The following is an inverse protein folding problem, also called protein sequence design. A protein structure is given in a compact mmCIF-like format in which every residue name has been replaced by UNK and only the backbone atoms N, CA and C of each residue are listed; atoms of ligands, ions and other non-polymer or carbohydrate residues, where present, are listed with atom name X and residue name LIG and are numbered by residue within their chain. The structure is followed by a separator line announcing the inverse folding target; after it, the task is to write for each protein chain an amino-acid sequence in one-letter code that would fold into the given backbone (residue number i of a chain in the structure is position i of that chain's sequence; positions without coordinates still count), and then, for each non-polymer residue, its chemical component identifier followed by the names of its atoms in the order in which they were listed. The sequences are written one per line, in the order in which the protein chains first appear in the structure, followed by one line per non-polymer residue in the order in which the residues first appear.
data_IF_286356784142
#
_entry.id   IF_286356784142
#
_cell.length_a   1.000
_cell.length_b   1.000
_cell.length_c   1.000
_cell.angle_alpha   90.00
_cell.angle_beta   90.00
_cell.angle_gamma   90.00
#
_symmetry.space_group_name_H-M   'P 1'
#
loop_
_entity.id
_entity.type
_entity.pdbx_description
1 polymer ?
#
# COMPACT_ATOMS: atom_id res chain seq x y z
N UNK A 1 -84.52 -18.87 -29.92
CA UNK A 1 -83.98 -20.34 -29.13
C UNK A 1 -82.37 -18.82 -28.49
N UNK A 2 -82.62 -18.74 -27.74
CA UNK A 2 -82.00 -17.48 -26.56
C UNK A 2 -80.76 -18.30 -26.38
N UNK A 3 -79.55 -18.23 -26.91
CA UNK A 3 -77.62 -18.67 -26.25
C UNK A 3 -77.48 -17.90 -25.35
N UNK A 4 -77.81 -18.15 -24.01
CA UNK A 4 -76.89 -17.53 -23.25
C UNK A 4 -75.42 -17.67 -22.87
N UNK A 5 -74.51 -16.50 -23.40
CA UNK A 5 -73.06 -16.26 -22.90
C UNK A 5 -72.64 -16.20 -21.24
N UNK A 6 -72.35 -16.73 -20.53
CA UNK A 6 -71.61 -16.56 -19.47
C UNK A 6 -70.42 -16.35 -19.41
N UNK A 7 -70.19 -14.99 -19.18
CA UNK A 7 -68.75 -14.08 -18.68
C UNK A 7 -67.85 -14.91 -17.78
N UNK A 8 -67.26 -15.86 -17.45
CA UNK A 8 -66.80 -15.70 -16.62
C UNK A 8 -65.34 -14.84 -16.33
N UNK A 9 -65.64 -14.13 -15.40
CA UNK A 9 -64.90 -12.57 -14.50
C UNK A 9 -63.22 -13.43 -14.17
N UNK A 10 -62.24 -13.87 -14.11
CA UNK A 10 -61.28 -14.46 -13.69
C UNK A 10 -60.30 -13.25 -12.38
N UNK A 11 -60.77 -12.91 -11.52
CA UNK A 11 -60.07 -12.23 -10.65
C UNK A 11 -58.63 -12.58 -10.02
N UNK A 12 -57.69 -12.07 -10.78
CA UNK A 12 -55.88 -12.30 -10.82
C UNK A 12 -56.06 -11.28 -9.14
N UNK A 13 -55.96 -12.05 -8.24
CA UNK A 13 -55.16 -11.32 -6.76
C UNK A 13 -53.80 -11.37 -6.64
N UNK A 14 -53.39 -10.24 -7.44
CA UNK A 14 -52.13 -9.53 -7.14
C UNK A 14 -51.45 -10.07 -5.45
N UNK A 15 -50.89 -10.85 -4.94
CA UNK A 15 -50.45 -11.02 -3.96
C UNK A 15 -48.69 -10.17 -3.96
N UNK A 16 -49.15 -8.78 -3.86
CA UNK A 16 -48.23 -7.65 -3.29
C UNK A 16 -47.17 -7.95 -1.98
N UNK A 17 -46.66 -8.78 -2.46
CA UNK A 17 -45.75 -9.15 -1.41
C UNK A 17 -44.73 -8.32 -0.94
N UNK A 18 -45.13 -7.71 0.31
CA UNK A 18 -44.34 -6.84 0.96
C UNK A 18 -42.80 -7.06 1.12
N UNK A 19 -42.08 -7.04 0.29
CA UNK A 19 -40.66 -7.24 0.38
C UNK A 19 -40.06 -6.45 1.90
N UNK A 20 -39.54 -6.99 2.62
CA UNK A 20 -38.54 -6.06 4.07
C UNK A 20 -38.06 -4.71 2.83
N UNK A 21 -38.34 -3.78 3.43
CA UNK A 21 -37.19 -2.67 3.60
C UNK A 21 -36.34 -3.35 3.92
N UNK A 22 -34.75 -2.68 3.06
CA UNK A 22 -33.53 -3.01 3.15
C UNK A 22 -33.12 -2.27 4.53
N UNK A 23 -32.08 -2.69 5.21
CA UNK A 23 -32.15 -2.14 6.87
C UNK A 23 -31.35 -1.06 6.53
N UNK A 24 -31.17 0.51 7.46
CA UNK A 24 -30.37 1.64 7.06
C UNK A 24 -29.48 1.03 8.28
N UNK A 25 -28.14 1.62 7.74
CA UNK A 25 -26.49 0.97 8.77
C UNK A 25 -27.28 2.05 9.67
N UNK A 26 -26.77 1.60 11.52
CA UNK A 26 -27.01 2.33 12.65
C UNK A 26 -25.49 3.85 12.38
N UNK A 27 -26.38 5.05 12.34
CA UNK A 27 -24.90 6.50 13.16
C UNK A 27 -24.02 5.68 14.29
N UNK A 28 -24.02 5.04 14.73
CA UNK A 28 -23.01 4.35 15.20
C UNK A 28 -21.92 3.33 15.22
N UNK A 29 -22.24 2.95 13.40
CA UNK A 29 -21.49 2.37 12.96
C UNK A 29 -20.37 3.10 11.75
N UNK A 30 -19.30 3.13 12.37
CA UNK A 30 -18.28 3.98 11.29
C UNK A 30 -17.04 3.26 10.79
N UNK A 31 -16.77 3.61 9.91
CA UNK A 31 -15.78 3.34 9.05
C UNK A 31 -14.43 4.34 9.06
N UNK A 32 -13.65 3.59 9.25
CA UNK A 32 -12.21 4.53 9.26
C UNK A 32 -10.96 3.81 8.07
N UNK A 33 -9.77 4.51 7.36
CA UNK A 33 -8.51 3.70 7.09
C UNK A 33 -7.60 3.64 7.52
N UNK A 34 -6.64 2.89 7.49
CA UNK A 34 -5.40 3.29 7.48
C UNK A 34 -4.29 1.54 7.02
N UNK A 35 -3.19 2.18 7.65
CA UNK A 35 -2.23 0.74 6.60
C UNK A 35 -1.30 0.48 8.11
N UNK A 36 -1.23 -1.06 8.37
CA UNK A 36 0.00 -1.42 9.34
C UNK A 36 1.17 -1.44 8.52
N UNK A 37 2.46 -1.59 9.39
CA UNK A 37 3.40 -1.51 8.45
C UNK A 37 3.69 -2.78 7.48
N UNK A 38 3.19 -4.00 7.77
CA UNK A 38 3.19 -4.76 6.86
C UNK A 38 2.25 -4.35 5.36
N UNK A 39 1.34 -4.01 5.36
CA UNK A 39 0.73 -3.46 4.56
C UNK A 39 1.30 -2.70 3.33
N UNK A 40 2.02 -1.93 3.11
CA UNK A 40 3.24 -1.22 2.52
C UNK A 40 3.41 -2.27 1.58
N UNK A 41 4.21 -3.06 1.54
CA UNK A 41 4.93 -3.85 0.76
C UNK A 41 3.50 -4.34 -0.05
N UNK A 42 2.60 -5.09 0.23
CA UNK A 42 1.54 -5.82 -0.23
C UNK A 42 0.39 -4.57 -0.84
N UNK A 43 0.53 -3.16 -0.63
CA UNK A 43 -0.54 -2.32 -0.87
C UNK A 43 -1.96 -2.57 -0.68
N UNK A 44 -1.90 -2.79 1.00
CA UNK A 44 -2.91 -3.34 1.65
C UNK A 44 -3.55 -2.19 2.24
N UNK A 45 -4.82 -1.91 2.33
CA UNK A 45 -5.82 -1.15 3.10
C UNK A 45 -6.57 -1.36 3.94
N UNK A 46 -6.12 -1.33 5.12
CA UNK A 46 -7.53 -1.72 6.11
C UNK A 46 -8.69 -0.67 6.41
N UNK A 47 -9.92 -1.04 6.08
CA UNK A 47 -11.26 -1.02 6.73
C UNK A 47 -11.52 -0.82 7.62
N UNK A 48 -11.49 -0.48 8.98
CA UNK A 48 -11.45 -0.58 9.85
C UNK A 48 -13.17 -0.36 10.28
N UNK A 49 -14.26 -1.37 10.38
CA UNK A 49 -15.53 -1.22 10.45
C UNK A 49 -15.72 -1.15 12.11
N UNK A 50 -15.99 -0.23 12.66
CA UNK A 50 -16.35 0.39 14.20
C UNK A 50 -17.96 -0.19 14.54
N UNK A 51 -18.59 -0.91 15.54
CA UNK A 51 -19.83 -0.98 15.86
C UNK A 51 -20.29 -0.62 17.07
N UNK A 52 -20.35 0.75 17.11
CA UNK A 52 -20.71 1.50 18.73
C UNK A 52 -22.16 1.10 19.16
N UNK A 53 -22.64 0.38 18.43
CA UNK A 53 -24.16 0.02 18.29
C UNK A 53 -24.47 -1.20 19.37
N UNK A 54 -25.40 -1.63 20.36
CA UNK A 54 -25.66 -2.06 21.06
C UNK A 54 -25.74 -3.43 21.07
N UNK A 55 -25.62 -4.58 19.59
CA UNK A 55 -26.01 -5.79 19.59
C UNK A 55 -24.77 -5.86 18.29
N UNK A 56 -24.70 -7.32 18.05
CA UNK A 56 -23.80 -7.25 17.05
C UNK A 56 -24.25 -7.09 15.13
N UNK A 57 -23.20 -7.10 14.25
CA UNK A 57 -23.57 -6.95 13.00
C UNK A 57 -22.42 -7.76 12.47
N UNK A 58 -22.99 -8.49 11.21
CA UNK A 58 -22.03 -9.15 10.16
C UNK A 58 -21.88 -8.21 8.94
N UNK A 59 -20.64 -7.95 8.70
CA UNK A 59 -20.48 -7.07 7.29
C UNK A 59 -20.01 -8.43 6.13
N UNK A 60 -20.99 -8.82 5.13
CA UNK A 60 -20.61 -9.64 4.31
C UNK A 60 -20.05 -9.36 3.36
N UNK A 61 -20.00 -8.16 3.05
CA UNK A 61 -19.09 -7.26 1.84
C UNK A 61 -19.10 -5.93 2.01
N UNK A 62 -17.76 -5.63 1.69
CA UNK A 62 -17.17 -3.55 1.61
C UNK A 62 -16.40 -3.78 0.50
N UNK A 63 -16.87 -2.96 -0.43
CA UNK A 63 -16.33 -2.00 -1.37
C UNK A 63 -15.55 -0.68 -1.27
N UNK A 64 -14.30 -0.75 -1.74
CA UNK A 64 -14.07 0.87 -1.25
C UNK A 64 -13.51 1.48 -2.52
N UNK A 65 -14.32 2.64 -2.92
CA UNK A 65 -14.47 3.09 -4.15
C UNK A 65 -13.80 4.57 -4.06
N UNK A 66 -12.05 4.69 -4.61
CA UNK A 66 -12.10 5.95 -4.60
C UNK A 66 -11.43 6.65 -5.86
N UNK A 67 -11.59 7.78 -6.50
CA UNK A 67 -11.19 8.41 -7.33
C UNK A 67 -9.74 8.48 -7.86
N UNK A 68 -8.93 8.36 -6.82
CA UNK A 68 -7.64 7.46 -6.59
C UNK A 68 -6.95 6.80 -6.98
N UNK A 69 -7.56 5.60 -7.54
CA UNK A 69 -7.31 4.58 -7.97
C UNK A 69 -8.35 3.92 -8.93
N UNK A 70 -7.75 2.86 -9.98
CA UNK A 70 -8.50 2.44 -11.42
C UNK A 70 -9.60 1.67 -10.88
N UNK A 71 -9.70 1.01 -9.84
CA UNK A 71 -11.01 0.11 -9.78
C UNK A 71 -11.24 0.04 -8.60
N UNK A 72 -12.47 -0.20 -8.32
CA UNK A 72 -13.01 -0.72 -6.77
C UNK A 72 -12.14 -1.68 -5.87
N UNK A 73 -11.49 -1.22 -4.72
CA UNK A 73 -11.25 -2.85 -3.74
C UNK A 73 -12.39 -3.48 -2.90
N UNK A 74 -11.86 -4.78 -3.18
CA UNK A 74 -12.91 -5.27 -2.61
C UNK A 74 -13.14 -6.33 -1.44
N UNK A 75 -13.31 -6.42 -0.18
CA UNK A 75 -13.64 -7.65 1.00
C UNK A 75 -14.84 -8.21 0.71
N UNK A 76 -15.09 -9.64 0.91
CA UNK A 76 -16.31 -10.01 0.68
C UNK A 76 -16.56 -11.44 1.24
N UNK A 77 -15.92 -11.55 2.72
CA UNK A 77 -16.02 -12.40 3.58
C UNK A 77 -16.62 -11.96 4.77
N UNK A 78 -17.66 -13.17 5.22
CA UNK A 78 -19.00 -12.44 6.19
C UNK A 78 -17.58 -12.56 7.29
N UNK A 79 -17.97 -11.38 8.08
CA UNK A 79 -17.61 -10.49 9.31
C UNK A 79 -18.10 -10.29 10.41
N UNK A 80 -18.34 -10.77 11.59
CA UNK A 80 -18.88 -10.70 12.87
C UNK A 80 -18.33 -9.76 13.38
N UNK A 81 -18.59 -8.22 13.63
CA UNK A 81 -18.62 -7.18 14.81
C UNK A 81 -19.51 -6.94 15.95
N UNK A 82 -18.89 -7.38 17.14
CA UNK A 82 -19.42 -7.46 18.73
C UNK A 82 -20.21 -6.19 18.47
N UNK A 83 -21.59 -5.77 19.48
CA UNK A 83 -21.39 -4.79 20.07
C UNK A 83 -20.53 -3.88 20.75
N UNK A 84 -19.69 -2.94 20.41
CA UNK A 84 -18.79 -1.82 21.11
C UNK A 84 -17.76 -2.47 20.55
N UNK A 85 -17.38 -3.54 19.26
CA UNK A 85 -16.25 -3.89 18.45
C UNK A 85 -16.10 -3.24 17.83
N UNK A 86 -14.50 -3.46 16.95
CA UNK A 86 -14.22 -3.28 15.56
C UNK A 86 -13.32 -4.51 14.84
N UNK A 87 -13.38 -4.25 13.17
CA UNK A 87 -12.53 -5.31 13.05
C UNK A 87 -12.30 -4.99 11.44
N UNK A 88 -10.64 -5.08 11.48
CA UNK A 88 -9.94 -4.79 10.18
C UNK A 88 -10.47 -5.56 8.95
N UNK A 89 -11.02 -5.04 8.13
CA UNK A 89 -10.78 -5.56 6.58
C UNK A 89 -10.20 -5.14 5.17
N UNK A 90 -9.22 -5.99 5.37
CA UNK A 90 -8.08 -5.77 4.69
C UNK A 90 -8.66 -6.10 2.81
N UNK A 91 -8.02 -4.74 2.55
CA UNK A 91 -8.29 -4.97 1.21
C UNK A 91 -7.09 -4.32 -0.10
N UNK A 92 -6.74 -4.92 -0.81
CA UNK A 92 -5.55 -4.76 -1.72
C UNK A 92 -6.00 -3.59 -3.04
N UNK A 93 -5.29 -2.66 -2.39
CA UNK A 93 -5.44 -1.44 -3.51
C UNK A 93 -4.85 -1.66 -5.13
N UNK A 94 -6.11 -1.04 -6.07
CA UNK A 94 -5.46 -1.22 -7.41
C UNK A 94 -4.29 -0.14 -7.87
N UNK A 95 -4.36 -0.42 -8.98
CA UNK A 95 -3.16 0.90 -9.83
C UNK A 95 -3.68 2.33 -9.58
N UNK A 96 -2.95 3.22 -9.39
CA UNK A 96 -3.25 4.38 -9.19
C UNK A 96 -3.83 5.28 -10.11
N UNK A 97 -4.71 6.02 -9.93
CA UNK A 97 -4.83 6.97 -10.75
C UNK A 97 -3.98 8.67 -10.45
N UNK A 98 -3.50 8.89 -11.65
CA UNK A 98 -2.04 9.71 -11.16
C UNK A 98 -2.84 11.69 -11.65
N UNK A 99 -3.41 11.28 -12.52
CA UNK A 99 -4.27 12.45 -13.09
C UNK A 99 -5.42 12.55 -12.51
N UNK A 100 -5.82 12.27 -11.32
CA UNK A 100 -7.35 12.28 -10.87
C UNK A 100 -7.53 13.82 -10.36
N UNK A 101 -8.82 14.59 -10.90
CA UNK A 101 -9.52 15.12 -9.98
C UNK A 101 -9.41 15.24 -8.58
N UNK A 102 -10.69 16.18 -8.16
CA UNK A 102 -10.65 16.45 -6.63
C UNK A 102 -11.26 14.65 -6.23
N UNK A 103 -10.43 14.36 -5.05
CA UNK A 103 -10.41 13.04 -4.33
C UNK A 103 -11.84 12.83 -3.66
N UNK A 104 -12.08 11.98 -4.17
CA UNK A 104 -13.60 11.94 -3.65
C UNK A 104 -13.83 9.62 -2.90
N UNK A 105 -13.92 9.61 -1.88
CA UNK A 105 -13.75 8.32 -1.09
C UNK A 105 -15.38 7.36 -0.66
N UNK A 106 -15.13 6.65 -1.20
CA UNK A 106 -16.28 5.76 -0.43
C UNK A 106 -16.15 4.30 0.27
N UNK A 107 -16.86 3.42 1.12
CA UNK A 107 -17.02 2.55 1.27
C UNK A 107 -18.62 1.95 1.42
N UNK A 108 -19.15 1.50 0.96
CA UNK A 108 -20.20 0.43 0.51
C UNK A 108 -20.22 -0.83 1.06
N UNK A 109 -20.95 -0.69 2.62
CA UNK A 109 -20.87 -1.97 3.38
C UNK A 109 -22.52 -2.91 3.20
N UNK A 110 -22.18 -3.92 2.64
CA UNK A 110 -22.89 -5.17 2.59
C UNK A 110 -23.43 -5.87 3.96
N UNK A 111 -24.67 -6.05 4.41
CA UNK A 111 -24.19 -6.00 5.96
C UNK A 111 -25.89 -6.66 6.68
N UNK A 112 -26.24 -7.37 7.66
CA UNK A 112 -26.80 -8.36 8.43
C UNK A 112 -26.78 -7.30 10.19
N UNK A 113 -27.81 -6.97 10.25
CA UNK A 113 -27.71 -6.48 11.62
C UNK A 113 -28.57 -8.06 12.63
N UNK A 114 -28.50 -7.53 13.82
CA UNK A 114 -28.67 -8.59 14.83
C UNK A 114 -30.27 -9.21 15.36
N UNK A 115 -30.82 -8.87 14.70
CA UNK A 115 -31.90 -8.63 14.10
C UNK A 115 -32.56 -9.84 13.11
N UNK A 116 -31.60 -10.07 12.16
CA UNK A 116 -31.58 -10.19 10.64
C UNK A 116 -31.62 -10.06 9.57
N UNK A 117 -32.12 -8.66 10.26
CA UNK A 117 -32.22 -7.93 8.60
C UNK A 117 -31.18 -7.48 8.44
N UNK A 118 -31.28 -6.87 6.78
CA UNK A 118 -29.66 -7.30 6.22
C UNK A 118 -30.19 -5.92 5.17
N UNK A 119 -29.35 -5.09 5.07
CA UNK A 119 -29.29 -3.54 4.30
C UNK A 119 -27.54 -3.42 3.80
N UNK A 120 -28.19 -2.58 2.60
CA UNK A 120 -26.51 -1.88 2.12
C UNK A 120 -26.07 -0.38 2.16
N UNK A 121 -25.23 -0.12 2.70
CA UNK A 121 -25.51 1.28 2.86
C UNK A 121 -23.66 2.02 2.63
N UNK A 122 -23.63 3.00 1.68
CA UNK A 122 -22.36 3.54 1.78
C UNK A 122 -21.65 4.64 2.53
N UNK A 123 -21.31 5.12 2.98
CA UNK A 123 -19.94 5.70 4.15
C UNK A 123 -19.02 6.09 3.85
N UNK A 124 -18.69 7.51 4.16
CA UNK A 124 -17.71 8.11 3.70
C UNK A 124 -16.56 7.17 4.74
N UNK A 125 -15.24 7.06 4.30
CA UNK A 125 -14.61 6.59 5.54
C UNK A 125 -13.54 7.49 6.28
N UNK A 126 -13.23 7.75 7.64
CA UNK A 126 -12.23 8.81 8.14
C UNK A 126 -11.14 8.34 7.80
N UNK A 127 -10.21 9.27 7.06
CA UNK A 127 -8.85 9.04 7.28
C UNK A 127 -7.95 10.12 7.85
N UNK A 128 -8.06 9.62 9.03
CA UNK A 128 -7.37 10.89 10.10
C UNK A 128 -5.70 11.27 10.03
N UNK A 129 -5.21 10.19 8.91
CA UNK A 129 -3.38 10.59 8.78
C UNK A 129 -3.37 11.19 7.51
N UNK A 130 -4.21 11.39 6.76
CA UNK A 130 -4.35 11.65 5.07
C UNK A 130 -3.31 10.13 4.49
N UNK A 131 -3.27 8.99 4.64
CA UNK A 131 -2.96 8.07 4.31
C UNK A 131 -3.35 7.71 3.00
N UNK A 132 -4.79 8.18 2.71
CA UNK A 132 -4.92 7.80 1.06
C UNK A 132 -3.57 8.83 -0.09
N UNK A 133 -3.94 10.55 0.54
CA UNK A 133 -3.41 10.84 -0.42
C UNK A 133 -1.77 10.71 -0.54
N UNK A 134 -1.25 10.05 0.64
CA UNK A 134 0.20 9.34 1.02
C UNK A 134 0.45 8.45 0.01
N UNK A 135 -0.34 7.70 0.42
CA UNK A 135 -0.47 6.32 -1.08
C UNK A 135 -0.68 6.91 -2.58
N UNK A 136 -1.57 7.74 -2.38
CA UNK A 136 -1.87 7.66 -3.84
C UNK A 136 -0.15 8.46 -5.03
N UNK A 137 0.36 9.38 -3.32
CA UNK A 137 1.54 10.33 -4.34
C UNK A 137 2.69 9.39 -3.83
N UNK A 138 3.18 8.37 -3.23
CA UNK A 138 3.97 7.75 -3.56
C UNK A 138 3.90 6.43 -4.32
N UNK A 139 2.90 6.16 -5.00
CA UNK A 139 2.14 5.62 -6.30
C UNK A 139 2.38 5.87 -7.50
N UNK A 140 2.14 7.19 -7.41
CA UNK A 140 2.09 7.86 -8.76
C UNK A 140 3.67 8.34 -8.71
N UNK A 141 4.45 8.78 -8.01
CA UNK A 141 5.85 8.53 -7.94
C UNK A 141 6.41 7.94 -8.67
N UNK A 142 5.90 6.45 -7.94
CA UNK A 142 6.85 5.25 -8.43
C UNK A 142 6.52 5.19 -9.93
N UNK A 143 5.25 5.31 -10.48
CA UNK A 143 4.59 5.57 -12.00
C UNK A 143 5.48 6.41 -12.73
N UNK A 144 5.71 7.76 -12.16
CA UNK A 144 6.94 8.50 -13.10
C UNK A 144 8.19 8.07 -13.25
N UNK A 145 8.52 7.42 -11.99
CA UNK A 145 9.72 6.87 -12.44
C UNK A 145 10.24 5.68 -13.23
N UNK A 146 9.17 5.12 -13.23
CA UNK A 146 9.10 3.63 -13.77
C UNK A 146 8.95 4.03 -15.45
N UNK A 147 8.11 5.29 -15.42
CA UNK A 147 8.16 5.59 -16.98
C UNK A 147 9.31 6.00 -18.01
N UNK A 148 10.17 6.31 -16.69
CA UNK A 148 11.41 7.18 -16.98
C UNK A 148 12.98 5.94 -17.54
N UNK A 149 12.90 5.00 -16.41
CA UNK A 149 13.66 4.53 -15.80
C UNK A 149 13.50 2.88 -15.02
N UNK A 150 14.33 2.55 -15.09
CA UNK A 150 14.06 1.24 -13.90
C UNK A 150 15.22 0.90 -13.12
N UNK A 151 15.12 1.03 -11.88
CA UNK A 151 16.36 1.02 -10.96
C UNK A 151 16.27 -0.27 -10.14
N UNK A 152 16.93 -0.94 -10.44
CA UNK A 152 17.15 -2.43 -9.14
C UNK A 152 18.35 -2.73 -8.92
N UNK A 153 18.38 -3.53 -7.51
CA UNK A 153 20.01 -3.99 -6.85
C UNK A 153 20.06 -4.86 -8.10
N UNK A 154 21.67 -5.10 -8.08
CA UNK A 154 22.20 -6.03 -8.92
C UNK A 154 23.43 -6.21 -8.30
N UNK A 155 23.85 -7.74 -8.65
CA UNK A 155 25.00 -8.33 -8.17
C UNK A 155 24.82 -8.73 -7.15
N UNK A 156 24.10 -8.80 -5.64
CA UNK A 156 24.01 -8.88 -4.48
C UNK A 156 24.53 -7.82 -4.18
N UNK A 157 24.87 -8.16 -2.23
CA UNK A 157 25.54 -7.46 -1.32
C UNK A 157 26.88 -8.07 -1.55
N UNK A 158 27.77 -7.22 -1.48
CA UNK A 158 29.62 -7.40 -1.38
C UNK A 158 30.43 -7.03 -0.26
N UNK A 159 30.63 -7.17 0.65
CA UNK A 159 31.60 -7.40 1.92
C UNK A 159 32.75 -8.30 2.05
N UNK A 160 34.18 -7.90 2.41
CA UNK A 160 34.25 -8.60 3.30
C UNK A 160 34.44 -9.03 4.81
N UNK A 161 34.09 -10.37 4.90
CA UNK A 161 33.87 -11.00 6.32
C UNK A 161 34.98 -10.52 7.23
N UNK A 162 34.86 -9.96 8.39
CA UNK A 162 35.46 -9.99 9.50
C UNK A 162 36.34 -8.83 9.64
N UNK A 163 36.11 -7.85 8.47
CA UNK A 163 36.86 -6.65 8.15
C UNK A 163 36.17 -5.35 8.29
N UNK A 164 35.36 -5.47 9.37
CA UNK A 164 34.52 -4.02 9.57
C UNK A 164 34.51 -3.36 8.38
N UNK A 165 34.68 -3.78 7.17
CA UNK A 165 34.88 -2.78 6.39
C UNK A 165 32.69 -2.35 5.40
N UNK A 166 32.60 -1.25 4.88
CA UNK A 166 31.40 -1.37 4.04
C UNK A 166 31.00 -2.08 2.96
N UNK A 167 29.93 -2.47 3.58
CA UNK A 167 29.56 -3.57 2.14
C UNK A 167 28.81 -2.73 1.03
N UNK A 168 29.10 -3.19 -0.05
CA UNK A 168 28.77 -2.37 -1.37
C UNK A 168 27.17 -3.26 -2.29
N UNK A 169 26.02 -2.69 -2.19
CA UNK A 169 25.34 -2.87 -3.42
C UNK A 169 25.00 -1.84 -4.13
N UNK A 170 25.15 -2.23 -5.45
CA UNK A 170 25.06 -1.69 -6.71
C UNK A 170 23.87 -1.51 -6.93
N UNK A 171 23.25 -0.13 -7.61
CA UNK A 171 22.39 -0.16 -8.02
C UNK A 171 22.17 -0.44 -9.99
N UNK A 172 21.50 -0.66 -10.63
CA UNK A 172 21.38 -0.47 -12.28
C UNK A 172 20.11 0.34 -12.45
N UNK A 173 20.85 1.70 -13.07
CA UNK A 173 20.09 2.61 -13.73
C UNK A 173 19.39 2.54 -15.03
N UNK A 174 18.17 1.88 -15.71
CA UNK A 174 18.39 1.50 -16.82
C UNK A 174 17.04 2.67 -17.51
N UNK A 175 17.41 3.02 -18.32
CA UNK A 175 16.60 4.20 -19.33
C UNK A 175 15.34 3.50 -19.89
N UNK A 176 14.33 3.71 -19.64
CA UNK A 176 13.33 2.96 -20.70
C UNK A 176 13.55 3.58 -22.11
N UNK A 177 14.01 4.31 -22.25
CA UNK A 177 13.95 4.71 -23.61
C UNK A 177 12.55 6.28 -24.10
N UNK A 178 11.36 6.02 -23.14
CA UNK A 178 10.69 6.90 -23.37
C UNK A 178 11.04 8.71 -22.77
N UNK A 179 9.84 9.58 -23.55
CA UNK A 179 10.00 10.52 -22.89
C UNK A 179 10.34 11.32 -21.77
N UNK A 180 10.99 11.96 -20.80
CA UNK A 180 10.87 12.22 -19.85
C UNK A 180 12.78 12.30 -19.34
N UNK A 181 12.19 13.01 -18.37
CA UNK A 181 13.58 13.26 -17.39
C UNK A 181 13.08 12.71 -15.64
N UNK A 182 13.82 12.11 -15.00
CA UNK A 182 14.26 11.66 -13.44
C UNK A 182 15.39 12.02 -13.11
N UNK A 183 15.90 12.72 -12.37
CA UNK A 183 16.90 13.34 -11.30
C UNK A 183 16.76 12.21 -10.00
N UNK A 184 17.83 11.95 -9.66
CA UNK A 184 18.11 11.11 -8.30
C UNK A 184 19.04 11.64 -7.87
N UNK A 185 18.66 12.72 -6.68
CA UNK A 185 18.89 13.67 -6.43
C UNK A 185 19.99 13.35 -4.58
N UNK A 186 19.65 12.65 -4.16
CA UNK A 186 20.11 11.61 -3.02
C UNK A 186 19.74 10.27 -2.88
N UNK A 187 20.56 9.95 -1.98
CA UNK A 187 20.30 8.37 -1.27
C UNK A 187 20.02 8.34 0.00
N UNK A 188 19.47 8.00 0.96
CA UNK A 188 19.44 8.03 2.21
C UNK A 188 19.67 6.64 2.76
N UNK A 189 20.09 6.05 4.10
CA UNK A 189 20.33 5.15 4.79
C UNK A 189 18.80 4.44 4.96
N UNK A 190 18.70 3.32 5.57
CA UNK A 190 17.75 2.52 6.32
C UNK A 190 17.33 2.75 7.84
N UNK A 191 16.22 1.90 8.43
CA UNK A 191 16.30 2.17 9.63
C UNK A 191 17.60 0.66 10.17
N UNK A 192 17.89 0.19 9.67
CA UNK A 192 19.11 -0.73 10.16
C UNK A 192 20.82 -0.20 9.26
N UNK A 193 20.46 0.10 8.37
CA UNK A 193 21.95 0.60 7.73
C UNK A 193 22.18 1.86 6.99
N UNK A 194 23.10 2.56 7.51
CA UNK A 194 23.64 3.98 6.83
C UNK A 194 24.03 3.73 5.86
N UNK A 195 24.51 4.98 4.92
CA UNK A 195 25.41 4.72 3.97
C UNK A 195 26.60 5.35 4.73
N UNK A 196 27.77 5.25 3.48
CA UNK A 196 28.90 5.36 4.02
C UNK A 196 29.44 6.50 2.91
N UNK A 197 30.49 7.56 3.27
CA UNK A 197 31.07 8.02 2.12
C UNK A 197 32.58 7.50 1.77
N UNK A 198 32.87 8.18 0.48
CA UNK A 198 34.53 7.39 0.38
C UNK A 198 35.69 7.18 1.07
N UNK A 199 35.45 7.76 2.33
CA UNK A 199 36.20 7.47 3.43
C UNK A 199 35.95 6.33 4.19
N UNK A 200 34.38 5.60 3.62
CA UNK A 200 33.80 4.80 4.67
C UNK A 200 33.03 5.21 5.99
N UNK A 201 32.98 6.94 6.17
CA UNK A 201 32.31 7.12 7.38
C UNK A 201 30.96 7.07 7.43
N UNK A 202 29.81 6.65 8.62
CA UNK A 202 28.54 6.57 8.35
C UNK A 202 28.11 8.14 8.12
N UNK A 203 27.28 7.88 6.93
CA UNK A 203 26.00 9.47 6.69
C UNK A 203 24.41 9.18 6.54
N UNK A 204 23.78 9.88 6.78
CA UNK A 204 22.47 10.16 6.64
C UNK A 204 22.02 9.94 5.16
N UNK A 205 22.79 10.62 4.52
CA UNK A 205 22.39 10.84 3.09
C UNK A 205 23.56 10.95 2.22
N UNK A 206 23.60 10.62 0.81
CA UNK A 206 25.10 10.33 0.17
C UNK A 206 23.86 10.90 -1.32
N UNK A 207 24.92 12.27 -1.57
CA UNK A 207 24.17 12.81 -2.52
C UNK A 207 24.84 12.30 -4.10
N UNK A 208 23.55 11.91 -5.10
CA UNK A 208 23.82 11.08 -6.50
C UNK A 208 24.32 12.03 -7.50
N UNK A 209 23.09 13.10 -7.81
CA UNK A 209 23.08 14.31 -8.35
C UNK A 209 22.75 13.36 -10.14
N UNK A 210 22.07 12.35 -10.42
CA UNK A 210 22.07 11.59 -11.55
C UNK A 210 20.65 11.92 -12.12
N UNK A 211 21.29 12.82 -13.60
CA UNK A 211 19.98 12.48 -14.43
C UNK A 211 19.69 11.76 -15.34
N UNK A 212 18.58 11.11 -15.71
CA UNK A 212 18.66 9.65 -16.39
C UNK A 212 16.97 10.65 -17.29
N UNK A 213 17.69 10.25 -18.65
CA UNK A 213 16.58 10.75 -20.19
C UNK A 213 16.66 9.43 -20.97
N UNK A 214 15.86 9.89 -21.95
CA UNK A 214 16.38 8.63 -23.09
C UNK A 214 17.52 8.36 -24.02
N UNK A 215 17.95 9.81 -24.04
CA UNK A 215 19.27 9.64 -24.57
C UNK A 215 20.62 9.66 -23.47
N UNK A 216 20.66 8.78 -22.57
CA UNK A 216 21.82 8.51 -21.57
C UNK A 216 21.79 7.00 -21.05
N UNK A 217 22.91 6.63 -21.62
CA UNK A 217 23.10 5.45 -21.57
C UNK A 217 23.02 4.61 -19.87
N UNK A 218 22.99 3.19 -19.23
CA UNK A 218 22.74 2.39 -18.48
C UNK A 218 23.73 2.98 -17.27
N UNK A 219 23.09 3.42 -15.84
CA UNK A 219 24.67 3.87 -15.25
C UNK A 219 24.04 3.04 -13.84
N UNK A 220 25.17 2.62 -12.96
CA UNK A 220 25.58 2.03 -11.48
C UNK A 220 25.85 3.35 -10.89
N UNK A 221 24.92 3.10 -9.82
CA UNK A 221 24.73 3.85 -8.48
C UNK A 221 25.88 2.63 -7.26
N UNK A 222 26.73 2.99 -6.83
CA UNK A 222 27.21 2.26 -5.55
C UNK A 222 26.62 2.78 -4.59
N UNK A 223 26.06 1.85 -3.22
CA UNK A 223 25.85 2.28 -2.17
C UNK A 223 26.51 1.24 -1.46
N UNK A 224 27.84 1.95 -0.30
CA UNK A 224 28.44 2.35 0.54
C UNK A 224 27.20 2.01 1.90
N UNK A 225 27.07 0.16 2.52
CA UNK A 225 26.40 0.04 3.70
C UNK A 225 27.16 -0.42 4.85
N UNK A 226 27.12 0.63 5.96
CA UNK A 226 27.51 0.26 7.23
C UNK A 226 26.15 -0.31 8.25
N UNK A 227 26.25 -0.96 9.38
CA UNK A 227 25.42 -0.99 10.33
C UNK A 227 24.84 0.34 10.84
N UNK A 228 23.54 1.15 11.01
CA UNK A 228 23.45 2.59 11.67
C UNK A 228 24.03 2.12 13.47
N UNK A 229 23.56 1.55 14.03
CA UNK A 229 23.88 0.94 14.96
C UNK A 229 23.83 -0.86 15.08
N UNK A 230 24.97 -0.98 15.83
CA UNK A 230 25.20 -2.82 16.55
C UNK A 230 24.26 -2.73 17.56
N UNK A 231 23.00 -3.55 17.30
CA UNK A 231 22.01 -3.37 18.31
C UNK A 231 21.27 -4.95 17.85
N UNK A 232 21.12 -5.58 18.90
CA UNK A 232 20.41 -7.16 18.23
C UNK A 232 19.05 -6.65 17.87
N UNK A 233 18.26 -5.66 19.31
CA UNK A 233 16.73 -5.48 18.59
C UNK A 233 17.01 -4.66 17.07
N UNK A 234 17.61 -4.02 16.80
CA UNK A 234 17.89 -3.31 15.61
C UNK A 234 16.73 -3.82 14.04
N UNK A 235 17.36 -5.30 14.22
CA UNK A 235 16.89 -6.09 13.03
C UNK A 235 15.13 -6.63 13.44
N UNK A 236 14.95 -6.58 14.41
CA UNK A 236 13.54 -6.60 14.77
C UNK A 236 12.76 -5.32 14.91
N UNK A 237 13.20 -4.24 14.55
CA UNK A 237 12.41 -2.82 13.60
C UNK A 237 12.64 -2.83 12.55
N UNK A 238 13.58 -3.64 11.77
CA UNK A 238 13.38 -3.65 10.22
C UNK A 238 12.29 -4.52 9.59
N UNK A 239 11.00 -4.04 10.32
CA UNK A 239 9.79 -4.84 9.11
C UNK A 239 9.06 -4.28 8.28
N UNK A 240 10.36 -3.43 7.50
CA UNK A 240 9.54 -3.01 6.59
C UNK A 240 10.34 -3.93 5.15
N UNK A 241 11.34 -4.72 6.08
CA UNK A 241 12.02 -5.38 4.92
C UNK A 241 13.16 -4.19 4.36
N UNK A 242 14.82 -4.75 3.59
CA UNK A 242 15.36 -3.75 3.12
C UNK A 242 14.66 -3.16 2.14
N UNK A 243 14.40 -1.47 2.42
CA UNK A 243 13.72 -0.63 1.49
C UNK A 243 15.07 0.38 1.22
N UNK A 244 15.62 0.70 0.00
CA UNK A 244 16.50 1.92 0.07
C UNK A 244 16.16 3.32 -0.52
N UNK A 245 15.37 4.04 0.56
CA UNK A 245 15.44 5.64 -0.34
C UNK A 245 15.88 6.29 -1.08
N UNK A 246 15.52 6.41 -2.24
CA UNK A 246 16.20 7.82 -3.06
C UNK A 246 15.35 8.76 -3.20
N UNK A 247 15.80 9.92 -2.70
CA UNK A 247 15.34 11.12 -3.13
C UNK A 247 15.39 11.29 -4.45
N UNK A 248 14.35 11.64 -5.37
CA UNK A 248 13.88 12.00 -6.57
C UNK A 248 13.05 12.79 -6.88
N UNK A 249 13.15 13.17 -8.13
CA UNK A 249 12.04 14.26 -8.93
C UNK A 249 11.94 14.15 -10.50
N UNK A 250 11.24 14.64 -10.66
CA UNK A 250 10.25 13.87 -12.43
C UNK A 250 10.17 14.95 -13.19
N UNK A 251 10.16 14.65 -14.72
CA UNK A 251 9.40 15.75 -15.33
C UNK A 251 8.25 16.30 -15.29
N UNK A 252 7.53 15.50 -15.07
CA UNK A 252 5.69 16.02 -14.61
C UNK A 252 5.97 16.52 -13.17
N UNK A 253 6.97 16.80 -12.45
CA UNK A 253 6.85 17.96 -11.43
C UNK A 253 6.83 16.92 -10.04
N UNK A 254 6.67 15.67 -10.35
CA UNK A 254 6.22 15.28 -9.06
C UNK A 254 7.78 14.94 -8.48
N UNK A 255 7.80 15.00 -7.11
CA UNK A 255 9.61 14.83 -6.30
C UNK A 255 9.05 14.05 -4.80
N UNK A 256 9.79 13.46 -4.39
CA UNK A 256 10.09 13.02 -3.10
C UNK A 256 10.66 11.74 -2.93
N UNK A 257 10.32 10.69 -2.15
CA UNK A 257 11.07 9.50 -2.01
C UNK A 257 10.70 8.05 -2.76
N UNK A 258 11.42 7.82 -3.32
CA UNK A 258 10.96 6.84 -4.35
C UNK A 258 12.05 5.38 -3.25
N UNK A 259 11.11 4.38 -3.22
CA UNK A 259 11.72 2.55 -2.48
C UNK A 259 11.99 2.29 -3.35
N UNK A 260 13.58 1.66 -3.18
CA UNK A 260 13.86 0.20 -3.81
C UNK A 260 13.83 -0.93 -3.09
N UNK A 261 13.42 -1.81 -3.29
CA UNK A 261 12.69 -2.95 -2.82
C UNK A 261 13.83 -4.17 -3.23
N UNK A 262 14.68 -4.79 -1.94
CA UNK A 262 15.71 -5.76 -2.27
C UNK A 262 14.89 -6.83 -2.23
N UNK A 263 14.91 -8.23 -2.67
CA UNK A 263 14.72 -9.65 -2.72
C UNK A 263 15.45 -10.29 -1.62
N UNK A 264 14.81 -11.15 -1.61
CA UNK A 264 15.06 -12.13 -0.19
C UNK A 264 16.41 -12.19 -0.08
N UNK A 265 17.10 -12.76 -1.46
CA UNK A 265 18.47 -13.03 -1.34
C UNK A 265 19.79 -11.83 -0.87
N UNK A 266 19.34 -10.47 -1.31
CA UNK A 266 20.14 -9.91 -0.99
C UNK A 266 19.31 -9.54 0.46
N UNK A 267 18.09 -9.65 0.72
CA UNK A 267 18.29 -9.28 2.11
C UNK A 267 18.49 -10.08 3.59
N UNK A 268 18.45 -11.53 3.39
CA UNK A 268 19.36 -12.10 3.71
C UNK A 268 21.17 -11.68 3.63
N UNK A 269 21.31 -11.57 2.90
CA UNK A 269 23.00 -11.37 2.56
C UNK A 269 23.27 -9.98 4.03
N UNK A 270 22.02 -8.72 3.57
CA UNK A 270 22.18 -7.96 4.50
C UNK A 270 22.05 -8.21 6.11
N UNK A 271 21.07 -8.90 6.20
CA UNK A 271 21.24 -9.75 7.87
C UNK A 271 22.79 -9.78 8.11
N UNK A 272 23.22 -10.95 7.36
CA UNK A 272 24.67 -11.85 7.66
C UNK A 272 25.31 -11.02 7.84
N UNK A 273 25.54 -9.70 6.56
CA UNK A 273 26.63 -8.45 6.95
C UNK A 273 26.82 -7.68 8.12
N UNK A 274 25.09 -7.45 8.71
CA UNK A 274 24.97 -6.82 9.90
C UNK A 274 25.31 -7.60 10.62
N UNK A 275 24.93 -9.29 11.31
CA UNK A 275 25.40 -9.42 12.08
C UNK A 275 27.16 -9.74 12.14
N UNK A 276 27.64 -10.14 11.10
CA UNK A 276 29.31 -10.21 10.86
C UNK A 276 29.59 -8.89 11.26
N UNK A 277 29.54 -7.83 11.06
CA UNK A 277 29.99 -6.25 10.98
C UNK A 277 29.55 -5.97 12.67
N UNK A 278 28.87 -6.27 13.14
CA UNK A 278 28.54 -5.93 14.50
C UNK A 278 28.98 -7.40 15.56
N UNK A 279 29.78 -8.47 15.16
CA UNK A 279 29.94 -9.50 15.95
C UNK A 279 28.84 -10.24 16.80
N UNK A 280 27.96 -10.21 16.40
CA UNK A 280 26.34 -10.94 16.66
C UNK A 280 26.62 -12.39 16.22
N UNK A 281 25.62 -13.23 16.54
CA UNK A 281 25.24 -14.77 16.19
C UNK A 281 24.47 -14.24 15.03
N UNK A 282 24.99 -15.06 13.87
CA UNK A 282 24.35 -15.77 12.76
C UNK A 282 22.76 -16.07 13.26
N UNK A 283 21.95 -15.48 12.14
CA UNK A 283 20.47 -16.01 13.00
C UNK A 283 20.32 -17.36 12.08
#
# INVERSE_FOLDING_TARGET
MLARLLAATLAVVALAGCAPSPAALPDAVTVSVFQNRFDYSTRTLQLKVANGTGSAITVTRAVFESTRFSQPAVWDRPQRIPAGGARDLAVRLPDPVCDGGTPADSVTLSFTLGDGTSGTAAVEPVDEQARLDTINDEDCLTASVAAVATIDPVGGLHWMPGAHSPATLELAVLPTGADGELTIVEAKGTVLLSLADGSGAPVTTLPVNATISAGVGPARIPLLLVPHRCDPHAVEEDKRGTFFPLEVSTHDGRSGTFYIAVDDDVRRALYEFYADYCGLPRA
#
